data_IF_707425478262
#
_entry.id   IF_707425478262
#
_cell.length_a   1.000
_cell.length_b   1.000
_cell.length_c   1.000
_cell.angle_alpha   90.00
_cell.angle_beta   90.00
_cell.angle_gamma   90.00
#
_symmetry.space_group_name_H-M   'P 1'
#
loop_
_entity.id
_entity.type
_entity.pdbx_description
1 polymer ?
#
# COMPACT_ATOMS: atom_id res chain seq x y z
N UNK A 1 -16.53 -46.54 -22.28
CA UNK A 1 -17.99 -46.88 -22.04
C UNK A 1 -18.07 -45.34 -22.06
N UNK A 2 -19.68 -45.33 -23.13
CA UNK A 2 -19.92 -44.74 -24.16
C UNK A 2 -21.53 -43.73 -23.25
N UNK A 3 -21.35 -42.34 -23.47
CA UNK A 3 -22.66 -41.69 -23.15
C UNK A 3 -22.37 -40.69 -24.32
N UNK A 4 -23.36 -40.55 -25.43
CA UNK A 4 -23.81 -39.79 -26.04
C UNK A 4 -24.67 -39.02 -25.68
N UNK A 5 -24.54 -37.71 -25.97
CA UNK A 5 -25.70 -36.79 -26.11
C UNK A 5 -25.43 -35.74 -26.80
N UNK A 6 -26.13 -35.66 -28.01
CA UNK A 6 -26.67 -34.49 -29.08
C UNK A 6 -27.88 -34.21 -28.15
N UNK A 7 -27.91 -33.03 -28.24
CA UNK A 7 -28.97 -31.87 -28.22
C UNK A 7 -28.30 -30.70 -28.64
N UNK A 8 -28.52 -30.42 -30.11
CA UNK A 8 -28.80 -29.28 -30.56
C UNK A 8 -30.67 -28.97 -30.50
N UNK A 9 -30.70 -28.24 -30.16
CA UNK A 9 -32.08 -27.13 -29.85
C UNK A 9 -32.04 -25.73 -30.39
N UNK A 10 -31.94 -25.39 -31.56
CA UNK A 10 -32.32 -24.28 -31.68
C UNK A 10 -32.83 -23.58 -31.47
N UNK A 11 -33.48 -22.65 -30.48
CA UNK A 11 -34.70 -21.87 -30.72
C UNK A 11 -34.47 -20.72 -31.02
N UNK A 12 -35.61 -19.93 -31.88
CA UNK A 12 -35.34 -18.65 -32.63
C UNK A 12 -36.05 -17.57 -32.11
N UNK A 13 -35.22 -16.03 -32.01
CA UNK A 13 -35.65 -15.00 -31.91
C UNK A 13 -36.87 -14.59 -31.29
N UNK A 14 -37.07 -13.78 -30.68
CA UNK A 14 -37.19 -12.44 -30.84
C UNK A 14 -36.99 -11.68 -29.33
N UNK A 15 -36.26 -10.25 -29.16
CA UNK A 15 -36.67 -9.13 -28.56
C UNK A 15 -35.92 -8.88 -27.02
N UNK A 16 -34.94 -7.87 -27.30
CA UNK A 16 -34.78 -7.84 -26.01
C UNK A 16 -33.24 -7.49 -25.42
N UNK A 17 -32.29 -7.29 -26.05
CA UNK A 17 -30.80 -7.47 -26.12
C UNK A 17 -30.57 -5.78 -25.05
N UNK A 18 -31.17 -6.09 -24.06
CA UNK A 18 -30.49 -4.64 -23.21
C UNK A 18 -28.77 -5.18 -22.09
N UNK A 19 -27.99 -5.18 -23.55
CA UNK A 19 -26.92 -5.02 -23.03
C UNK A 19 -26.34 -3.84 -22.32
N UNK A 20 -26.54 -3.68 -21.16
CA UNK A 20 -26.23 -2.59 -20.38
C UNK A 20 -24.36 -3.59 -20.71
N UNK A 21 -23.80 -2.54 -21.31
CA UNK A 21 -22.16 -2.07 -21.22
C UNK A 21 -22.06 -1.86 -19.87
N UNK A 22 -21.55 -2.63 -19.36
CA UNK A 22 -20.75 -2.18 -18.24
C UNK A 22 -19.45 -1.62 -18.17
N UNK A 23 -20.00 -0.47 -18.47
CA UNK A 23 -19.10 0.58 -18.89
C UNK A 23 -17.49 0.49 -18.26
N UNK A 24 -16.40 -0.29 -18.54
CA UNK A 24 -15.34 -0.56 -17.83
C UNK A 24 -14.89 0.73 -17.32
N UNK A 25 -14.98 0.74 -16.19
CA UNK A 25 -14.57 2.06 -15.35
C UNK A 25 -13.00 2.02 -15.62
N UNK A 26 -12.45 2.89 -15.98
CA UNK A 26 -10.89 3.14 -16.20
C UNK A 26 -10.64 2.62 -15.09
N UNK A 27 -9.48 1.93 -14.74
CA UNK A 27 -8.54 1.69 -13.34
C UNK A 27 -8.31 2.94 -12.89
N UNK A 28 -9.16 3.56 -11.65
CA UNK A 28 -8.80 4.88 -10.96
C UNK A 28 -7.08 4.89 -11.03
N UNK A 29 -6.70 5.90 -11.46
CA UNK A 29 -5.46 6.26 -11.58
C UNK A 29 -4.52 6.41 -10.01
N UNK A 30 -3.55 5.69 -9.79
CA UNK A 30 -3.69 5.91 -8.23
C UNK A 30 -3.31 7.36 -7.73
N UNK A 31 -4.20 7.39 -6.74
CA UNK A 31 -3.88 8.99 -6.04
C UNK A 31 -2.40 8.87 -5.48
N UNK A 32 -1.94 9.74 -6.63
CA UNK A 32 -0.73 10.02 -6.22
C UNK A 32 -0.56 10.80 -5.11
N UNK A 33 -1.84 11.95 -4.65
CA UNK A 33 -1.19 12.33 -3.13
C UNK A 33 -1.34 11.33 -1.81
N UNK A 34 -2.04 10.54 -2.03
CA UNK A 34 -2.21 9.61 -1.34
C UNK A 34 -0.92 8.79 -1.39
N UNK A 35 -0.14 8.61 -2.17
CA UNK A 35 0.81 7.99 -2.31
C UNK A 35 2.05 9.03 -1.34
N UNK A 36 2.28 10.20 -1.72
CA UNK A 36 2.70 11.19 -0.54
C UNK A 36 3.28 10.71 -0.01
N UNK A 37 1.48 11.19 0.74
CA UNK A 37 0.86 11.11 1.88
C UNK A 37 1.24 9.85 3.14
N UNK A 38 0.71 8.79 2.43
CA UNK A 38 1.57 7.51 2.83
C UNK A 38 2.73 7.63 2.76
N UNK A 39 4.09 7.77 2.42
CA UNK A 39 5.44 7.64 2.59
C UNK A 39 6.24 8.82 3.08
N UNK A 40 5.35 9.89 3.43
CA UNK A 40 5.70 10.85 4.25
C UNK A 40 5.26 10.08 5.32
N UNK A 41 4.44 9.26 6.07
CA UNK A 41 3.90 8.82 7.11
C UNK A 41 5.06 7.54 7.38
N UNK A 42 5.21 6.62 6.38
CA UNK A 42 6.07 5.42 6.19
C UNK A 42 7.97 6.24 7.06
N UNK A 43 8.27 7.25 6.00
CA UNK A 43 9.38 8.43 6.99
C UNK A 43 9.22 8.48 8.24
N UNK A 44 8.01 9.03 9.24
CA UNK A 44 7.95 9.02 9.98
C UNK A 44 8.03 7.76 10.99
N UNK A 45 7.05 6.77 10.72
CA UNK A 45 7.04 5.40 11.22
C UNK A 45 8.62 4.87 11.69
N UNK A 46 9.68 4.86 10.17
CA UNK A 46 10.58 4.55 10.49
C UNK A 46 11.34 5.93 11.21
N UNK A 47 11.47 7.05 11.23
CA UNK A 47 12.30 7.56 12.28
C UNK A 47 11.27 7.79 13.72
N UNK A 48 10.70 7.05 13.86
CA UNK A 48 9.96 6.36 15.42
C UNK A 48 10.95 4.75 15.67
N UNK A 49 10.79 4.10 15.14
CA UNK A 49 11.72 2.94 14.60
C UNK A 49 13.32 3.06 15.07
N UNK A 50 13.97 4.28 14.55
CA UNK A 50 14.99 4.32 14.73
C UNK A 50 15.22 5.04 16.23
N UNK A 51 14.19 6.16 16.70
CA UNK A 51 14.44 6.72 18.00
C UNK A 51 14.38 5.66 19.04
N UNK A 52 13.25 4.66 18.99
CA UNK A 52 13.59 4.04 19.86
C UNK A 52 14.32 2.51 19.83
N UNK A 53 15.54 2.65 19.17
CA UNK A 53 16.56 2.14 18.69
C UNK A 53 16.38 0.53 18.56
N UNK A 54 15.30 0.41 17.31
CA UNK A 54 14.98 -0.73 16.63
C UNK A 54 15.79 -0.87 15.04
N UNK A 55 16.14 -0.04 14.58
CA UNK A 55 16.30 -0.08 13.70
C UNK A 55 17.67 0.93 13.76
N UNK A 56 18.75 1.16 12.35
CA UNK A 56 19.56 2.39 12.45
C UNK A 56 19.08 3.29 11.17
N UNK A 57 19.91 4.37 11.14
CA UNK A 57 19.49 5.28 10.10
C UNK A 57 19.31 5.51 8.84
N UNK A 58 19.41 4.40 8.19
CA UNK A 58 19.96 3.72 6.64
C UNK A 58 18.09 4.12 6.26
N UNK A 59 17.57 3.29 6.82
CA UNK A 59 15.82 3.42 6.78
C UNK A 59 15.17 5.03 6.22
N UNK A 60 15.74 5.40 7.14
CA UNK A 60 14.89 7.07 7.40
C UNK A 60 15.70 7.28 5.80
N UNK A 61 16.96 7.70 5.80
CA UNK A 61 17.68 8.14 4.42
C UNK A 61 17.35 7.74 3.20
N UNK A 62 17.19 5.93 3.12
CA UNK A 62 16.56 5.16 2.16
C UNK A 62 14.95 6.27 1.73
N UNK A 63 14.69 6.11 3.10
CA UNK A 63 13.07 7.10 2.17
C UNK A 63 12.50 7.97 2.27
N UNK A 64 14.05 8.70 2.56
CA UNK A 64 14.07 10.16 2.03
C UNK A 64 14.37 10.41 0.10
N UNK A 65 15.16 9.79 0.12
CA UNK A 65 15.69 9.50 -1.18
C UNK A 65 14.13 8.97 -2.11
N UNK A 66 13.49 8.56 -1.55
CA UNK A 66 12.58 7.42 -2.34
C UNK A 66 11.41 8.72 -2.47
N UNK A 67 10.83 9.51 -1.19
CA UNK A 67 10.00 10.34 -1.59
C UNK A 67 10.12 11.56 -2.54
N UNK A 68 11.76 11.63 -3.04
CA UNK A 68 12.36 12.83 -4.22
C UNK A 68 11.97 11.81 -5.29
N UNK A 69 11.29 10.71 -5.48
CA UNK A 69 10.81 10.21 -6.84
C UNK A 69 9.16 10.04 -6.86
N UNK A 70 8.71 10.32 -5.41
CA UNK A 70 6.82 10.41 -5.91
C UNK A 70 6.42 12.01 -6.19
N UNK A 71 5.76 12.22 -6.66
CA UNK A 71 5.21 13.54 -7.36
C UNK A 71 4.44 13.98 -5.75
N UNK A 72 5.39 15.70 -5.26
CA UNK A 72 4.91 15.89 -4.13
C UNK A 72 2.98 16.33 -4.19
N UNK A 73 2.68 15.89 -2.99
CA UNK A 73 1.24 15.84 -2.76
C UNK A 73 1.31 17.31 -2.50
N UNK A 74 -0.23 17.25 -1.53
CA UNK A 74 -0.56 17.94 -0.29
C UNK A 74 0.87 18.14 1.23
N UNK A 75 1.53 19.35 0.88
CA UNK A 75 2.67 19.33 1.92
C UNK A 75 2.12 19.42 3.15
N UNK A 76 0.93 19.74 3.69
CA UNK A 76 0.18 19.79 4.71
C UNK A 76 -0.52 18.65 5.26
N UNK A 77 -0.58 17.96 4.48
CA UNK A 77 -1.41 17.00 4.92
C UNK A 77 -0.04 15.63 4.96
N UNK A 78 0.82 15.75 4.01
CA UNK A 78 2.13 14.65 4.40
C UNK A 78 2.78 15.15 5.20
N UNK A 79 3.19 16.50 5.99
CA UNK A 79 3.24 16.49 7.08
C UNK A 79 2.77 15.67 8.13
N UNK A 80 1.50 16.15 8.79
CA UNK A 80 0.88 15.27 9.65
C UNK A 80 0.97 13.94 9.15
N UNK A 81 0.89 13.57 8.34
CA UNK A 81 1.10 11.63 7.89
C UNK A 81 2.35 11.66 8.44
N UNK A 82 3.21 12.59 8.40
CA UNK A 82 4.52 12.00 8.46
C UNK A 82 4.92 12.18 10.34
N UNK A 83 4.15 13.57 11.08
CA UNK A 83 4.40 13.62 12.49
C UNK A 83 3.03 12.16 13.16
N UNK A 84 2.19 11.47 12.50
CA UNK A 84 1.80 10.85 12.75
C UNK A 84 2.44 9.55 12.83
N UNK A 85 3.58 9.18 12.18
CA UNK A 85 4.22 8.16 11.67
C UNK A 85 5.26 8.09 13.05
N UNK A 86 5.76 9.49 13.22
CA UNK A 86 6.91 9.75 14.42
C UNK A 86 6.34 9.42 15.56
N UNK A 87 4.72 9.22 15.82
CA UNK A 87 4.37 8.71 16.81
C UNK A 87 4.17 7.09 17.12
N UNK A 88 4.29 6.54 15.81
CA UNK A 88 4.17 4.78 16.06
C UNK A 88 2.69 4.26 15.36
N UNK A 89 2.42 5.34 14.95
CA UNK A 89 0.73 4.81 13.86
C UNK A 89 1.12 5.07 12.05
N UNK A 90 1.02 3.89 11.43
CA UNK A 90 0.89 3.69 10.03
C UNK A 90 -0.75 4.44 9.57
N UNK A 91 -0.30 5.00 8.76
CA UNK A 91 -1.84 5.54 8.29
C UNK A 91 -1.17 5.37 6.59
N UNK A 92 -2.59 4.27 6.14
CA UNK A 92 -2.66 3.86 4.97
C UNK A 92 -4.06 4.28 4.28
N UNK A 93 -3.98 4.43 2.96
CA UNK A 93 -5.44 4.82 2.07
C UNK A 93 -6.48 4.83 3.27
N UNK A 94 -6.31 5.71 4.49
CA UNK A 94 -7.53 6.63 5.12
C UNK A 94 -7.53 5.09 6.29
N UNK A 95 -6.53 4.19 6.21
CA UNK A 95 -6.54 3.33 7.46
C UNK A 95 -5.43 3.92 9.00
N UNK A 96 -6.34 3.93 9.82
CA UNK A 96 -4.60 4.32 10.67
C UNK A 96 -4.40 3.09 11.39
N UNK A 97 -3.43 3.26 12.28
CA UNK A 97 -3.04 1.69 12.91
C UNK A 97 -1.84 1.91 13.77
N UNK A 98 -2.19 1.86 15.16
CA UNK A 98 -0.80 1.73 16.26
C UNK A 98 0.06 0.60 15.98
N UNK A 99 1.71 0.81 15.77
CA UNK A 99 2.72 -0.52 15.59
C UNK A 99 2.25 -1.65 17.06
N UNK A 100 1.93 -0.98 18.00
CA UNK A 100 1.41 -2.14 18.72
C UNK A 100 0.26 -2.85 18.38
N UNK A 101 -0.66 -2.18 17.66
CA UNK A 101 -2.03 -3.27 17.73
C UNK A 101 -1.05 -3.60 16.27
N UNK A 102 -0.69 -3.26 15.50
CA UNK A 102 -0.10 -4.25 14.23
C UNK A 102 0.87 -5.66 14.68
N UNK A 103 1.18 -5.19 15.44
CA UNK A 103 2.44 -6.07 16.11
C UNK A 103 1.77 -7.43 16.94
N UNK A 104 0.26 -7.20 17.82
CA UNK A 104 -0.08 -7.52 18.53
C UNK A 104 -0.98 -8.56 17.39
N UNK A 105 -1.42 -8.09 16.07
CA UNK A 105 -2.04 -8.77 15.42
C UNK A 105 -1.19 -10.27 14.33
N UNK A 106 -0.16 -9.16 14.47
CA UNK A 106 0.82 -10.43 13.78
C UNK A 106 1.47 -11.09 14.26
N UNK A 107 1.10 -11.49 15.91
CA UNK A 107 1.73 -12.46 17.04
C UNK A 107 3.20 -11.93 17.34
N UNK A 108 3.78 -10.61 17.21
CA UNK A 108 5.36 -10.01 17.25
C UNK A 108 4.96 -9.17 18.18
N UNK A 109 6.60 -8.28 17.94
CA UNK A 109 6.72 -7.08 18.63
C UNK A 109 7.10 -5.98 17.98
N UNK A 110 6.65 -4.80 18.84
CA UNK A 110 7.16 -3.51 17.64
C UNK A 110 8.94 -3.65 17.53
N UNK A 111 9.74 -4.10 17.95
CA UNK A 111 10.80 -4.34 17.58
C UNK A 111 11.20 -4.76 15.75
N UNK A 112 10.65 -6.17 16.13
CA UNK A 112 10.45 -7.21 15.69
C UNK A 112 9.84 -6.25 13.77
N UNK A 113 8.56 -5.91 13.92
CA UNK A 113 8.22 -5.30 13.42
C UNK A 113 8.73 -4.45 12.57
N UNK A 114 9.50 -3.36 13.31
CA UNK A 114 10.48 -2.38 12.74
C UNK A 114 11.32 -2.89 12.11
N UNK A 115 12.14 -3.80 12.22
CA UNK A 115 12.77 -4.61 11.73
C UNK A 115 12.36 -4.98 10.58
N UNK A 116 11.24 -5.67 10.46
CA UNK A 116 10.46 -6.02 9.10
C UNK A 116 10.37 -4.83 8.08
N UNK A 117 10.11 -3.91 8.72
CA UNK A 117 9.94 -2.70 7.92
C UNK A 117 11.03 -2.28 7.39
N UNK A 118 12.22 -2.53 7.83
CA UNK A 118 13.79 -1.70 7.43
C UNK A 118 14.09 -2.99 6.50
N UNK A 119 14.27 -4.22 6.65
CA UNK A 119 14.31 -5.10 5.74
C UNK A 119 13.73 -4.95 4.45
N UNK A 120 12.08 -4.97 4.53
CA UNK A 120 11.50 -4.71 3.05
C UNK A 120 11.96 -3.56 2.27
N UNK A 121 12.18 -2.10 3.24
CA UNK A 121 12.46 -0.68 2.32
C UNK A 121 14.59 -1.20 1.73
N UNK A 122 14.88 -2.05 2.47
CA UNK A 122 16.29 -1.96 1.64
C UNK A 122 16.24 -3.01 0.55
N UNK A 123 15.05 -4.09 0.57
CA UNK A 123 15.08 -4.62 -0.53
C UNK A 123 14.33 -3.91 -1.63
N UNK A 124 12.88 -3.33 -1.16
CA UNK A 124 12.28 -2.18 -2.15
C UNK A 124 14.01 -1.63 -2.93
N UNK A 125 14.84 -0.75 -2.44
CA UNK A 125 15.72 0.10 -2.50
C UNK A 125 16.93 -0.74 -3.93
N UNK A 126 16.76 -1.60 -3.21
CA UNK A 126 17.66 -2.56 -4.36
C UNK A 126 17.27 -2.98 -5.60
N UNK A 127 16.05 -2.71 -5.56
CA UNK A 127 15.61 -3.22 -7.18
C UNK A 127 15.31 -1.69 -7.87
N UNK A 128 15.58 -0.28 -7.52
CA UNK A 128 15.51 0.36 -7.92
C UNK A 128 17.15 0.98 -8.86
N UNK A 129 16.45 1.32 -10.27
CA UNK A 129 17.43 1.81 -11.13
C UNK A 129 18.81 2.77 -9.85
N UNK A 130 19.89 2.76 -10.24
CA UNK A 130 21.10 3.56 -9.33
C UNK A 130 21.03 4.59 -9.79
#
# INVERSE_FOLDING_TARGET
MIARFTFVTAFALSAGVAMAQEAATPPAMPDMGAAYESARNQLGVLTYCQEQGHIDGKAVETQTKLLTMIPAGDTAKGDAAEELGKKGTVSAMGVERSLDDAAKEQNTDVAALCKQMDALLAQMAAQLPG
#
